data_IF_813642959909
#
_entry.id   IF_813642959909
#
_cell.length_a   1.000
_cell.length_b   1.000
_cell.length_c   1.000
_cell.angle_alpha   90.00
_cell.angle_beta   90.00
_cell.angle_gamma   90.00
#
_symmetry.space_group_name_H-M   'P 1'
#
loop_
_entity.id
_entity.type
_entity.pdbx_description
1 polymer ?
#
# COMPACT_ATOMS: atom_id res chain seq x y z
N UNK A 1 -6.69 -3.04 -10.75
CA UNK A 1 -5.44 -2.96 -10.36
C UNK A 1 -4.94 -1.42 -10.31
N UNK A 2 -4.37 -0.70 -9.47
CA UNK A 2 -3.56 0.53 -9.67
C UNK A 2 -2.41 0.71 -10.10
N UNK A 3 -2.58 1.63 -11.34
CA UNK A 3 -0.83 1.51 -11.89
C UNK A 3 -0.90 3.34 -12.58
N UNK A 4 0.19 3.70 -12.78
CA UNK A 4 -0.29 5.06 -13.71
C UNK A 4 -0.55 4.92 -14.93
N UNK A 5 -1.23 5.33 -15.24
CA UNK A 5 -1.51 6.15 -17.01
C UNK A 5 -0.24 6.30 -17.46
N UNK A 6 0.12 7.16 -17.38
CA UNK A 6 1.34 7.78 -17.85
C UNK A 6 2.94 7.56 -16.75
N UNK A 7 4.10 7.35 -17.58
CA UNK A 7 5.08 7.99 -16.90
C UNK A 7 6.38 8.56 -17.68
N UNK A 8 7.10 9.35 -16.86
CA UNK A 8 7.67 10.53 -17.27
C UNK A 8 9.03 9.28 -18.15
N UNK A 9 9.37 8.25 -17.12
CA UNK A 9 10.78 7.38 -17.33
C UNK A 9 9.80 5.60 -17.35
N UNK A 10 9.89 4.96 -18.59
CA UNK A 10 9.46 4.06 -18.79
C UNK A 10 9.88 2.75 -17.32
N UNK A 11 11.15 3.24 -17.19
CA UNK A 11 12.31 2.34 -16.13
C UNK A 11 12.56 3.13 -14.89
N UNK A 12 12.83 2.48 -13.87
CA UNK A 12 13.72 3.61 -12.90
C UNK A 12 14.14 2.76 -11.85
N UNK A 13 15.38 3.13 -11.04
CA UNK A 13 16.32 2.75 -10.02
C UNK A 13 14.92 1.89 -9.32
N UNK A 14 15.53 1.02 -8.41
CA UNK A 14 14.93 0.34 -7.54
C UNK A 14 14.60 1.66 -6.27
N UNK A 15 16.41 1.55 -5.80
CA UNK A 15 16.44 2.57 -4.95
C UNK A 15 16.45 2.09 -3.15
N UNK A 16 16.54 3.04 -1.98
CA UNK A 16 16.08 2.29 -1.10
C UNK A 16 15.55 3.40 -0.16
N UNK A 17 14.37 2.73 0.93
CA UNK A 17 13.61 3.50 1.43
C UNK A 17 14.69 3.89 2.39
N UNK A 18 14.32 5.30 2.75
CA UNK A 18 14.97 6.17 3.69
C UNK A 18 13.92 6.88 4.82
N UNK A 19 14.58 7.18 5.76
CA UNK A 19 13.56 7.60 6.76
C UNK A 19 11.90 7.58 7.23
N UNK A 20 11.25 8.76 7.73
CA UNK A 20 10.22 8.16 8.37
C UNK A 20 9.18 9.05 7.56
N UNK A 21 7.83 8.32 7.50
CA UNK A 21 6.53 9.72 6.63
C UNK A 21 6.57 11.11 7.14
N UNK A 22 6.71 11.94 5.93
CA UNK A 22 7.11 13.09 6.10
C UNK A 22 5.61 13.76 5.63
N UNK A 23 4.91 13.10 4.93
CA UNK A 23 3.21 12.90 4.58
C UNK A 23 2.49 12.25 4.53
N UNK A 24 1.41 11.80 5.01
CA UNK A 24 0.19 10.65 4.91
C UNK A 24 0.22 10.47 6.06
N UNK A 25 0.89 10.90 7.10
CA UNK A 25 1.35 10.07 8.72
C UNK A 25 0.10 10.40 9.32
N UNK A 26 -1.17 10.98 9.14
CA UNK A 26 -1.97 11.47 9.87
C UNK A 26 -3.72 10.93 9.17
N UNK A 27 -4.47 10.82 9.79
CA UNK A 27 -5.77 10.74 8.87
C UNK A 27 -6.47 11.61 8.41
N UNK A 28 -6.75 11.62 7.04
CA UNK A 28 -6.89 12.97 6.45
C UNK A 28 -9.09 13.14 5.60
N UNK A 29 -9.64 11.79 5.96
CA UNK A 29 -10.42 11.39 4.85
C UNK A 29 -11.80 10.02 5.50
N UNK A 30 -11.04 9.78 6.22
CA UNK A 30 -11.64 8.71 7.20
C UNK A 30 -11.62 8.74 8.96
N UNK A 31 -12.29 7.94 9.44
CA UNK A 31 -12.27 8.24 10.86
C UNK A 31 -10.82 7.43 11.80
N UNK A 32 -11.24 5.93 10.67
CA UNK A 32 -9.91 4.84 11.11
C UNK A 32 -9.23 4.63 10.14
N UNK A 33 -7.78 4.25 10.34
CA UNK A 33 -6.68 4.14 9.40
C UNK A 33 -5.81 2.55 9.40
N UNK A 34 -5.04 2.34 8.60
CA UNK A 34 -4.29 1.42 9.04
C UNK A 34 -2.66 1.98 8.54
N UNK A 35 -2.01 2.17 9.83
CA UNK A 35 -0.82 2.68 9.32
C UNK A 35 0.16 1.62 9.40
N UNK A 36 1.25 2.18 8.48
CA UNK A 36 2.42 1.34 8.07
C UNK A 36 3.85 1.40 9.51
N UNK A 37 3.88 -0.02 9.98
CA UNK A 37 5.02 0.80 10.92
C UNK A 37 6.55 0.19 10.60
N UNK A 38 6.92 -1.01 9.24
CA UNK A 38 7.89 -0.48 8.83
C UNK A 38 7.91 0.19 6.86
N UNK A 39 9.58 0.03 6.50
CA UNK A 39 9.40 0.50 5.44
C UNK A 39 10.03 -0.77 4.65
N UNK A 40 8.84 -0.67 3.49
CA UNK A 40 9.44 -1.55 2.73
C UNK A 40 8.28 -1.38 1.37
N UNK A 41 8.52 -1.89 0.25
CA UNK A 41 7.53 -1.96 -0.80
C UNK A 41 6.86 -2.70 -1.06
N UNK A 42 5.40 -1.72 -1.31
CA UNK A 42 4.08 -2.83 -1.36
C UNK A 42 3.73 -2.91 -2.87
N UNK A 43 3.45 -3.94 -3.46
CA UNK A 43 3.02 -3.97 -4.71
C UNK A 43 1.89 -3.68 -4.85
N UNK A 44 0.93 -3.57 -5.95
CA UNK A 44 -0.17 -3.09 -6.71
C UNK A 44 -0.66 -4.53 -6.69
N UNK A 45 -0.23 -5.52 -6.60
CA UNK A 45 -1.31 -6.87 -6.33
C UNK A 45 -1.81 -6.79 -4.68
N UNK A 46 -0.99 -6.72 -3.67
CA UNK A 46 -0.61 -6.51 -2.66
C UNK A 46 -1.76 -5.56 -1.95
N UNK A 47 -2.20 -3.90 -2.21
CA UNK A 47 -3.05 -3.18 -2.40
C UNK A 47 -4.61 -3.88 -2.71
N UNK A 48 -4.50 -4.66 -3.76
CA UNK A 48 -5.45 -5.00 -4.26
C UNK A 48 -5.98 -5.68 -3.17
N UNK A 49 -5.33 -6.96 -3.10
CA UNK A 49 -5.79 -8.04 -1.92
C UNK A 49 -6.50 -7.32 -0.77
N UNK A 50 -5.34 -6.49 0.10
CA UNK A 50 -5.86 -5.59 0.91
C UNK A 50 -7.07 -4.97 1.06
N UNK A 51 -7.31 -4.15 -0.38
CA UNK A 51 -8.34 -3.59 -0.75
C UNK A 51 -10.00 -4.59 -0.60
N UNK A 52 -9.63 -5.49 -1.52
CA UNK A 52 -10.77 -6.83 -1.59
C UNK A 52 -11.09 -7.54 -0.23
N UNK A 53 -10.13 -7.78 0.72
CA UNK A 53 -10.05 -8.01 2.31
C UNK A 53 -10.96 -7.09 3.47
N UNK A 54 -10.83 -5.52 2.94
CA UNK A 54 -11.59 -4.94 3.54
C UNK A 54 -12.83 -4.42 3.18
N UNK A 55 -13.08 -4.38 1.65
CA UNK A 55 -14.58 -4.35 1.37
C UNK A 55 -15.48 -5.71 1.21
N UNK A 56 -14.74 -6.68 1.36
CA UNK A 56 -15.56 -7.92 1.52
C UNK A 56 -15.97 -8.21 2.94
N UNK A 57 -15.14 -7.98 4.14
CA UNK A 57 -15.84 -7.91 4.93
C UNK A 57 -16.75 -6.78 5.41
N UNK A 58 -16.93 -5.76 5.12
CA UNK A 58 -17.96 -4.52 5.08
C UNK A 58 -18.77 -4.63 4.60
N UNK A 59 -18.91 -5.89 3.65
CA UNK A 59 -19.80 -5.88 2.56
C UNK A 59 -20.32 -4.85 1.93
N UNK A 60 -19.05 -3.96 1.39
CA UNK A 60 -19.21 -3.05 0.08
C UNK A 60 -19.84 -1.93 0.77
N UNK A 61 -20.12 -1.46 2.34
CA UNK A 61 -20.90 -0.55 2.77
C UNK A 61 -19.83 0.70 3.40
N UNK A 62 -20.34 1.97 3.59
CA UNK A 62 -19.38 2.63 3.79
C UNK A 62 -18.26 3.60 3.20
N UNK A 63 -17.14 3.92 3.54
CA UNK A 63 -16.27 3.96 2.12
C UNK A 63 -15.00 3.79 2.73
N UNK A 64 -13.89 3.86 1.84
CA UNK A 64 -12.78 2.84 1.77
C UNK A 64 -11.59 4.27 1.19
N UNK A 65 -10.47 4.48 1.84
CA UNK A 65 -9.79 5.68 0.54
C UNK A 65 -8.57 5.02 0.39
N UNK A 66 -7.83 4.69 -0.58
CA UNK A 66 -6.17 4.08 -0.48
C UNK A 66 -5.54 4.85 -0.67
N UNK A 67 -4.72 5.29 0.36
CA UNK A 67 -3.81 6.25 0.47
C UNK A 67 -2.59 6.05 -0.21
N UNK A 68 -2.17 5.09 -0.27
CA UNK A 68 -0.93 4.59 -1.40
C UNK A 68 -0.97 4.09 -2.65
N UNK A 69 -0.07 4.98 -3.40
CA UNK A 69 -0.20 4.54 -4.68
C UNK A 69 0.94 3.41 -5.61
N UNK A 70 1.31 2.29 -6.32
CA UNK A 70 2.31 1.57 -6.73
C UNK A 70 2.73 2.60 -8.11
N UNK A 71 3.45 3.84 -8.12
CA UNK A 71 3.95 4.75 -8.93
C UNK A 71 5.70 4.15 -9.51
N UNK A 72 6.22 3.18 -8.57
CA UNK A 72 7.64 2.78 -9.39
C UNK A 72 7.46 1.44 -9.75
N UNK A 73 8.29 1.19 -10.96
CA UNK A 73 8.40 0.04 -11.87
C UNK A 73 9.43 -0.73 -10.90
N UNK A 74 9.35 -1.83 -11.00
CA UNK A 74 10.41 -2.89 -10.71
C UNK A 74 10.36 -4.25 -11.70
N UNK A 75 11.60 -4.33 -12.07
CA UNK A 75 11.84 -5.20 -13.68
C UNK A 75 12.68 -6.29 -12.99
N UNK A 76 12.23 -7.13 -13.81
CA UNK A 76 12.69 -8.87 -13.43
C UNK A 76 13.12 -9.16 -14.91
N UNK A 77 14.43 -10.06 -14.76
CA UNK A 77 14.52 -10.82 -15.91
C UNK A 77 14.21 -12.75 -16.32
N UNK A 78 13.65 -12.85 -17.08
CA UNK A 78 13.65 -14.54 -16.77
C UNK A 78 15.36 -15.03 -16.02
N UNK A 79 14.17 -16.45 -15.75
CA UNK A 79 15.54 -17.23 -14.83
C UNK A 79 16.33 -18.08 -16.00
N UNK A 80 15.87 -17.95 -17.20
CA UNK A 80 16.78 -18.48 -18.16
C UNK A 80 17.75 -17.61 -18.93
N UNK A 81 17.71 -16.07 -18.80
CA UNK A 81 18.28 -15.04 -19.66
C UNK A 81 19.48 -14.89 -18.85
N UNK A 82 20.76 -14.98 -19.70
CA UNK A 82 21.96 -14.56 -19.02
C UNK A 82 22.14 -12.99 -18.42
N UNK A 83 22.57 -12.85 -17.31
CA UNK A 83 22.62 -11.52 -16.66
C UNK A 83 23.40 -10.53 -18.04
N UNK A 84 23.07 -9.23 -17.79
CA UNK A 84 23.81 -8.15 -18.47
C UNK A 84 22.65 -8.28 -19.71
N UNK A 85 23.15 -7.44 -21.02
CA UNK A 85 22.71 -7.09 -21.95
C UNK A 85 21.03 -6.21 -22.09
N UNK A 86 21.09 -5.18 -20.83
CA UNK A 86 19.89 -3.96 -20.42
C UNK A 86 19.33 -4.55 -19.39
N UNK A 87 18.27 -3.82 -19.11
CA UNK A 87 17.67 -3.89 -17.72
C UNK A 87 16.41 -4.46 -18.46
N UNK A 88 15.87 -5.50 -17.74
CA UNK A 88 14.87 -6.42 -17.78
C UNK A 88 13.49 -5.83 -18.09
N UNK A 89 12.62 -6.12 -18.27
CA UNK A 89 10.76 -5.76 -18.26
C UNK A 89 10.33 -5.15 -17.32
N UNK A 90 9.78 -4.48 -17.02
CA UNK A 90 8.69 -4.18 -15.68
C UNK A 90 7.78 -5.52 -15.47
N UNK A 91 8.14 -6.03 -14.44
CA UNK A 91 7.51 -7.31 -14.01
C UNK A 91 6.16 -6.52 -12.71
N UNK A 92 6.42 -5.71 -12.22
CA UNK A 92 5.60 -5.02 -11.21
C UNK A 92 5.27 -3.82 -10.42
N UNK A 93 4.41 -3.45 -10.24
CA UNK A 93 4.53 -1.73 -9.73
C UNK A 93 3.97 -1.60 -8.19
N UNK A 94 5.28 -0.95 -7.58
CA UNK A 94 5.22 -0.74 -6.05
C UNK A 94 5.34 0.52 -5.78
N UNK A 95 4.72 0.78 -4.61
CA UNK A 95 4.61 2.03 -3.64
C UNK A 95 5.67 1.63 -2.79
N UNK A 96 6.71 2.92 -2.30
CA UNK A 96 7.72 2.91 -1.44
C UNK A 96 6.78 3.40 -0.30
N UNK A 97 6.79 2.42 0.81
CA UNK A 97 5.91 2.95 2.22
C UNK A 97 7.06 2.79 2.88
N UNK A 98 6.92 4.21 3.88
CA UNK A 98 7.90 4.57 4.87
C UNK A 98 7.38 4.62 6.57
N UNK A 99 7.77 3.80 7.22
CA UNK A 99 7.29 4.16 8.74
C UNK A 99 6.24 5.26 8.85
N UNK A 100 5.56 4.91 9.43
CA UNK A 100 4.19 5.79 9.98
C UNK A 100 3.22 6.38 8.66
N UNK A 101 3.21 5.81 7.22
CA UNK A 101 2.28 6.55 6.27
C UNK A 101 1.22 5.14 6.66
N UNK A 102 -0.07 6.62 6.52
CA UNK A 102 -1.36 6.10 6.31
C UNK A 102 -1.68 4.89 5.19
N UNK A 103 -1.87 4.17 4.86
CA UNK A 103 -2.01 3.37 3.95
C UNK A 103 -3.45 3.10 3.68
N UNK A 104 -4.26 2.78 4.18
CA UNK A 104 -5.78 2.78 4.03
C UNK A 104 -6.63 3.84 4.94
N UNK A 105 -8.14 4.18 5.38
CA UNK A 105 -8.74 4.67 5.54
C UNK A 105 -9.95 4.60 5.50
N UNK A 106 -10.72 4.13 6.54
CA UNK A 106 -12.05 4.09 6.69
C UNK A 106 -13.52 5.15 7.35
N UNK A 107 -14.40 5.02 6.78
CA UNK A 107 -15.46 5.40 7.57
C UNK A 107 -16.90 5.10 7.38
N UNK A 108 -17.78 5.35 8.50
CA UNK A 108 -18.76 4.69 8.22
C UNK A 108 -19.10 3.52 8.91
N UNK A 109 -18.51 3.16 9.77
CA UNK A 109 -18.26 1.88 10.26
C UNK A 109 -18.31 2.22 11.95
N UNK A 110 -18.60 1.42 12.78
CA UNK A 110 -18.30 1.15 14.28
C UNK A 110 -16.56 0.84 14.42
N UNK A 111 -16.04 1.49 15.70
CA UNK A 111 -14.30 0.81 15.65
C UNK A 111 -13.78 -0.98 16.10
N UNK A 112 -14.91 -1.29 16.39
CA UNK A 112 -14.65 -2.94 16.36
C UNK A 112 -14.27 -3.40 14.88
N UNK A 113 -15.57 -3.05 14.16
CA UNK A 113 -15.71 -3.38 12.67
C UNK A 113 -14.44 -3.16 11.83
N UNK A 114 -14.43 -1.71 11.85
CA UNK A 114 -13.08 -1.14 11.23
C UNK A 114 -11.89 -1.98 11.66
N UNK A 115 -11.44 -2.18 12.80
CA UNK A 115 -10.01 -2.73 13.08
C UNK A 115 -10.10 -4.20 12.56
N UNK A 116 -11.10 -4.87 13.06
CA UNK A 116 -11.26 -6.39 12.26
C UNK A 116 -11.59 -6.39 10.80
N UNK A 117 -11.55 -5.15 9.82
CA UNK A 117 -11.45 -5.16 8.34
C UNK A 117 -9.84 -5.38 8.29
N UNK A 118 -9.02 -4.18 8.79
CA UNK A 118 -8.09 -4.00 9.04
C UNK A 118 -6.62 -4.91 9.20
N UNK A 119 -7.25 -5.91 10.30
CA UNK A 119 -6.51 -7.27 10.69
C UNK A 119 -6.52 -8.16 9.30
N UNK A 120 -7.34 -8.30 8.66
CA UNK A 120 -7.39 -8.86 7.80
C UNK A 120 -7.24 -8.68 6.48
N UNK A 121 -7.15 -6.93 6.46
CA UNK A 121 -5.93 -6.59 5.16
C UNK A 121 -4.86 -6.73 5.72
N UNK A 122 -4.40 -6.50 6.73
CA UNK A 122 -2.68 -6.70 7.30
C UNK A 122 -2.13 -8.09 7.07
N UNK A 123 -2.90 -8.77 6.72
CA UNK A 123 -2.34 -10.10 6.48
C UNK A 123 -2.17 -10.03 4.88
N UNK A 124 -2.28 -9.48 4.11
CA UNK A 124 -2.25 -9.20 2.87
C UNK A 124 -0.93 -8.32 2.63
N UNK A 125 -0.59 -7.76 3.61
CA UNK A 125 0.11 -6.67 3.05
C UNK A 125 2.08 -7.26 3.85
N UNK A 126 2.96 -6.98 3.22
CA UNK A 126 4.56 -6.81 3.48
C UNK A 126 4.96 -6.34 5.23
N UNK A 127 4.55 -5.14 5.39
CA UNK A 127 4.49 -5.12 6.66
C UNK A 127 3.52 -5.00 7.68
N UNK A 128 4.24 -4.58 8.87
CA UNK A 128 3.75 -4.49 10.39
C UNK A 128 3.29 -3.22 10.33
N UNK A 129 1.80 -3.19 11.17
CA UNK A 129 0.83 -2.36 11.07
C UNK A 129 -0.08 -2.29 12.02
N UNK A 130 -0.49 -0.88 12.10
CA UNK A 130 -1.07 -0.50 13.47
C UNK A 130 -2.40 0.21 13.00
N UNK A 131 -3.57 -0.05 13.82
CA UNK A 131 -4.68 0.02 13.68
C UNK A 131 -5.14 1.91 14.61
N UNK A 132 -5.36 2.79 13.62
CA UNK A 132 -4.94 4.48 14.49
C UNK A 132 -6.57 5.33 14.42
N UNK A 133 -7.03 5.52 15.11
CA UNK A 133 -8.80 5.97 15.11
C UNK A 133 -8.46 7.99 15.07
N UNK A 134 -9.01 8.24 14.93
CA UNK A 134 -9.24 10.07 15.13
C UNK A 134 -9.16 10.25 16.84
N UNK A 135 -10.43 9.17 17.45
CA UNK A 135 -10.40 9.74 18.94
C UNK A 135 -9.35 9.00 19.84
N UNK A 136 -8.09 9.14 19.29
CA UNK A 136 -6.61 8.44 20.30
C UNK A 136 -6.26 9.63 20.48
N UNK A 137 -5.98 10.39 21.40
CA UNK A 137 -5.39 11.31 21.93
C UNK A 137 -4.33 10.51 23.57
#
# INVERSE_FOLDING_TARGET
MLLPKNTKYRKQHKGRIHGSAKGNYELTFGYYGLKSLDAERVTARQIEASRRAITRFLKRAGRLWIRVFPDVPVTAKPAEVRMGKGKGAIDRWVCRVKPGTIMFEVDGFDKHLAKKAFELASAKLPVKTTFVSLDQF
#
